data_IF_450037035297
#
_entry.id   IF_450037035297
#
_cell.length_a   1.000
_cell.length_b   1.000
_cell.length_c   1.000
_cell.angle_alpha   90.00
_cell.angle_beta   90.00
_cell.angle_gamma   90.00
#
_symmetry.space_group_name_H-M   'P 1'
#
loop_
_entity.id
_entity.type
_entity.pdbx_description
1 polymer ?
#
# COMPACT_ATOMS: atom_id res chain seq x y z
N UNK A 1 -11.13 -21.28 -44.13
CA UNK A 1 -10.69 -20.28 -44.20
C UNK A 1 -10.86 -19.29 -42.63
N UNK A 2 -9.65 -18.63 -42.24
CA UNK A 2 -9.72 -19.01 -41.11
C UNK A 2 -9.98 -16.80 -40.83
N UNK A 3 -11.38 -16.70 -40.15
CA UNK A 3 -12.41 -15.78 -39.83
C UNK A 3 -12.61 -15.79 -38.69
N UNK A 4 -12.27 -16.91 -37.06
CA UNK A 4 -12.94 -17.18 -36.56
C UNK A 4 -12.33 -16.85 -34.83
N UNK A 5 -11.33 -15.67 -34.87
CA UNK A 5 -10.62 -15.24 -33.90
C UNK A 5 -9.98 -13.94 -33.73
N UNK A 6 -11.04 -13.02 -34.04
CA UNK A 6 -10.05 -11.83 -33.41
C UNK A 6 -11.48 -10.86 -33.79
N UNK A 7 -12.54 -10.32 -32.30
CA UNK A 7 -13.40 -9.30 -32.38
C UNK A 7 -12.64 -8.51 -33.25
N UNK A 8 -13.26 -7.44 -34.08
CA UNK A 8 -12.71 -6.00 -34.32
C UNK A 8 -13.30 -5.38 -33.38
N UNK A 9 -12.36 -4.64 -32.42
CA UNK A 9 -12.78 -3.65 -31.47
C UNK A 9 -12.60 -2.42 -31.90
N UNK A 10 -13.84 -1.57 -32.69
CA UNK A 10 -13.79 -0.19 -33.07
C UNK A 10 -13.91 0.43 -31.12
N UNK A 11 -13.15 0.65 -31.03
CA UNK A 11 -12.70 2.32 -29.36
C UNK A 11 -12.93 3.15 -29.71
N UNK A 12 -14.10 4.15 -29.60
CA UNK A 12 -14.09 5.23 -30.24
C UNK A 12 -13.44 6.21 -28.91
N UNK A 13 -13.53 5.79 -27.65
CA UNK A 13 -12.17 6.84 -26.81
C UNK A 13 -12.55 5.66 -25.04
N UNK A 14 -11.70 5.35 -24.44
CA UNK A 14 -11.64 5.42 -23.28
C UNK A 14 -11.02 6.73 -22.53
N UNK A 15 -11.68 6.88 -21.24
CA UNK A 15 -11.23 8.06 -20.66
C UNK A 15 -10.98 7.44 -19.01
N UNK A 16 -10.03 7.61 -18.71
CA UNK A 16 -9.58 6.97 -17.46
C UNK A 16 -9.39 8.48 -16.51
N UNK A 17 -10.34 8.29 -15.54
CA UNK A 17 -9.99 9.54 -14.44
C UNK A 17 -9.18 9.54 -13.39
N UNK A 18 -9.14 8.23 -12.90
CA UNK A 18 -8.07 7.35 -12.09
C UNK A 18 -8.40 5.77 -12.57
N UNK A 19 -6.92 5.48 -11.89
CA UNK A 19 -6.53 4.05 -11.34
C UNK A 19 -6.06 3.82 -10.10
N UNK A 20 -6.50 3.37 -9.27
CA UNK A 20 -6.05 3.59 -7.92
C UNK A 20 -5.04 2.12 -7.27
N UNK A 21 -4.51 1.91 -6.55
CA UNK A 21 -3.95 1.19 -6.37
C UNK A 21 -4.90 -0.30 -6.42
N UNK A 22 -3.90 -1.55 -6.57
CA UNK A 22 -4.60 -2.70 -6.17
C UNK A 22 -5.40 -2.93 -7.85
N UNK A 23 -4.80 -2.09 -8.56
CA UNK A 23 -5.99 -2.10 -10.20
C UNK A 23 -5.54 -2.68 -11.20
N UNK A 24 -6.04 -3.29 -11.95
CA UNK A 24 -5.64 -3.11 -13.35
C UNK A 24 -6.87 -3.06 -14.52
N UNK A 25 -6.73 -2.69 -15.32
CA UNK A 25 -7.74 -2.26 -16.47
C UNK A 25 -7.12 -3.16 -17.81
N UNK A 26 -7.98 -4.13 -17.87
CA UNK A 26 -7.14 -5.19 -19.38
C UNK A 26 -8.53 -4.71 -20.06
N UNK A 27 -8.00 -5.02 -21.61
CA UNK A 27 -8.70 -5.08 -22.47
C UNK A 27 -8.77 -5.66 -23.29
N UNK A 28 -9.32 -7.08 -23.87
CA UNK A 28 -9.00 -8.10 -24.97
C UNK A 28 -9.00 -9.38 -24.71
N UNK A 29 -8.40 -10.58 -24.96
CA UNK A 29 -8.35 -11.76 -24.44
C UNK A 29 -7.22 -11.66 -23.33
N UNK A 30 -7.39 -11.70 -21.41
CA UNK A 30 -6.58 -11.61 -20.76
C UNK A 30 -6.83 -12.60 -19.66
N UNK A 31 -5.81 -12.86 -19.20
CA UNK A 31 -5.70 -13.75 -17.95
C UNK A 31 -4.81 -13.42 -16.81
N UNK A 32 -5.05 -12.80 -16.44
CA UNK A 32 -4.30 -11.91 -15.05
C UNK A 32 -4.53 -13.23 -14.22
N UNK A 33 -3.07 -13.47 -13.98
CA UNK A 33 -2.71 -14.07 -12.70
C UNK A 33 -1.53 -13.74 -11.97
N UNK A 34 -1.60 -14.09 -10.51
CA UNK A 34 -0.96 -13.71 -9.70
C UNK A 34 -0.76 -12.31 -9.39
N UNK A 35 -2.30 -11.84 -9.13
CA UNK A 35 -2.30 -10.63 -8.94
C UNK A 35 -2.25 -10.40 -7.62
N UNK A 36 -1.00 -9.13 -6.64
CA UNK A 36 -1.02 -9.37 -5.52
C UNK A 36 -0.32 -7.82 -5.67
N UNK A 37 -1.30 -7.05 -4.71
CA UNK A 37 -0.69 -5.96 -4.15
C UNK A 37 -0.73 -5.36 -2.54
N UNK A 38 0.00 -4.96 -2.17
CA UNK A 38 -0.04 -4.61 -1.02
C UNK A 38 0.20 -3.04 -0.73
N UNK A 39 -0.11 -2.52 0.27
CA UNK A 39 -0.53 -0.97 0.36
C UNK A 39 -0.53 -0.55 1.47
N UNK A 40 -0.03 0.02 1.91
CA UNK A 40 -0.04 0.72 3.46
C UNK A 40 -0.43 2.38 3.52
N UNK A 41 -1.59 2.82 3.72
CA UNK A 41 -1.95 4.01 3.64
C UNK A 41 -2.30 4.55 4.70
N UNK A 42 -1.10 5.91 4.77
CA UNK A 42 -1.47 6.38 6.10
C UNK A 42 -2.22 7.64 6.01
N UNK A 43 -2.89 8.13 5.98
CA UNK A 43 -3.21 9.36 5.44
C UNK A 43 -4.20 10.29 6.92
N UNK A 44 -3.03 11.23 7.10
CA UNK A 44 -3.41 12.20 8.35
C UNK A 44 -4.90 12.77 7.95
N UNK A 45 -4.61 13.44 6.85
CA UNK A 45 -5.75 13.86 6.13
C UNK A 45 -6.28 14.14 4.72
N UNK A 46 -7.27 13.73 4.08
CA UNK A 46 -8.29 13.49 3.09
C UNK A 46 -7.95 13.98 2.02
N UNK A 47 -9.08 13.92 1.31
CA UNK A 47 -8.92 15.03 -0.26
C UNK A 47 -10.15 15.76 0.23
N UNK A 48 -9.59 16.83 -0.55
CA UNK A 48 -10.30 18.02 -0.78
C UNK A 48 -10.36 19.07 -2.28
N UNK A 49 -11.87 19.05 -2.87
CA UNK A 49 -12.24 19.65 -4.14
C UNK A 49 -12.92 20.30 -3.96
N UNK A 50 -12.73 21.03 -5.33
CA UNK A 50 -13.73 22.29 -5.27
C UNK A 50 -12.63 23.92 -5.39
N UNK A 51 -13.96 24.74 -5.05
CA UNK A 51 -13.08 26.16 -4.78
C UNK A 51 -13.45 26.85 -3.76
N UNK A 52 -12.80 27.49 -3.09
CA UNK A 52 -12.80 28.84 -1.66
C UNK A 52 -12.56 27.37 -0.70
N UNK A 53 -11.83 26.30 -0.88
CA UNK A 53 -11.49 25.16 0.60
C UNK A 53 -10.85 26.01 1.44
N UNK A 54 -11.15 26.85 2.36
CA UNK A 54 -9.88 26.98 3.49
C UNK A 54 -9.82 26.01 4.76
N UNK A 55 -8.66 25.70 4.87
CA UNK A 55 -8.39 24.92 5.92
C UNK A 55 -7.10 25.03 7.01
N UNK A 56 -7.53 24.98 8.74
CA UNK A 56 -6.98 25.89 9.43
C UNK A 56 -6.42 24.86 10.37
N UNK A 57 -5.79 24.68 11.44
CA UNK A 57 -5.71 23.75 12.23
C UNK A 57 -5.22 22.41 12.08
N UNK A 58 -5.08 21.95 10.75
CA UNK A 58 -5.00 20.27 10.77
C UNK A 58 -3.66 19.98 11.45
N UNK A 59 -3.33 18.74 12.02
CA UNK A 59 -2.68 18.23 13.17
C UNK A 59 -2.66 16.66 13.01
N UNK A 60 -1.90 16.09 11.84
CA UNK A 60 -2.11 14.93 12.11
C UNK A 60 -0.80 14.10 12.60
N UNK A 61 -0.87 13.18 13.85
CA UNK A 61 0.17 12.59 14.75
C UNK A 61 -0.20 11.20 13.77
N UNK A 62 0.85 10.43 13.51
CA UNK A 62 0.90 8.85 13.14
C UNK A 62 2.17 8.29 13.91
N UNK A 63 1.49 7.48 14.57
CA UNK A 63 2.63 6.60 15.43
C UNK A 63 2.73 5.09 15.37
N UNK A 64 2.80 4.45 14.10
CA UNK A 64 2.74 2.98 13.56
C UNK A 64 4.38 2.29 13.66
N UNK A 65 4.31 1.53 14.25
CA UNK A 65 5.92 0.58 14.40
C UNK A 65 5.78 -0.39 13.60
N UNK A 66 6.97 -0.25 12.78
CA UNK A 66 6.89 -1.15 11.55
C UNK A 66 7.38 -2.64 11.73
N UNK A 67 7.23 -2.78 12.93
CA UNK A 67 7.62 -4.01 13.56
C UNK A 67 6.28 -4.91 13.13
N UNK A 68 5.47 -4.40 13.04
CA UNK A 68 3.88 -5.30 13.05
C UNK A 68 3.48 -4.78 11.34
N UNK A 69 3.87 -4.50 10.86
CA UNK A 69 3.91 -4.56 9.03
C UNK A 69 5.41 -5.82 8.84
N UNK A 70 6.37 -5.60 9.53
CA UNK A 70 7.49 -6.58 8.67
C UNK A 70 7.08 -8.02 9.21
N UNK A 71 6.17 -8.00 10.28
CA UNK A 71 5.88 -9.17 11.03
C UNK A 71 5.16 -10.32 10.02
N UNK A 72 4.03 -9.23 9.25
CA UNK A 72 3.15 -9.85 8.26
C UNK A 72 3.64 -10.30 7.05
N UNK A 73 4.75 -9.48 6.28
CA UNK A 73 5.26 -9.98 5.29
C UNK A 73 6.81 -10.93 5.69
N UNK A 74 6.97 -11.11 6.65
CA UNK A 74 8.29 -12.07 7.22
C UNK A 74 8.38 -13.74 6.99
N UNK A 75 8.80 -14.66 5.78
CA UNK A 75 8.99 -15.91 6.14
C UNK A 75 9.41 -16.33 7.15
N UNK A 76 8.94 -17.67 8.40
CA UNK A 76 9.15 -18.09 9.27
C UNK A 76 10.47 -18.12 9.84
N UNK A 77 11.28 -17.61 8.56
CA UNK A 77 12.73 -17.92 8.70
C UNK A 77 13.46 -16.77 9.49
N UNK A 78 12.80 -15.49 9.50
CA UNK A 78 13.23 -13.93 9.93
C UNK A 78 12.87 -13.60 11.37
N UNK A 79 11.76 -14.48 12.13
CA UNK A 79 10.96 -14.17 13.09
C UNK A 79 12.01 -14.40 14.66
N UNK A 80 13.58 -15.37 14.92
CA UNK A 80 14.12 -15.34 15.77
C UNK A 80 14.86 -14.37 15.55
N UNK A 81 15.33 -13.62 14.52
CA UNK A 81 16.40 -12.80 15.08
C UNK A 81 15.72 -11.07 15.01
N UNK A 82 14.48 -10.66 14.69
CA UNK A 82 13.80 -10.03 14.77
C UNK A 82 13.46 -10.05 16.63
N UNK A 83 12.98 -11.10 16.87
CA UNK A 83 12.42 -11.21 18.34
C UNK A 83 14.11 -10.82 19.09
N UNK A 84 15.19 -11.44 18.99
CA UNK A 84 16.21 -10.82 19.38
C UNK A 84 16.39 -9.16 19.87
N UNK A 85 16.32 -8.63 18.62
CA UNK A 85 16.27 -7.25 18.51
C UNK A 85 15.46 -6.75 19.59
N UNK A 86 14.12 -6.93 19.62
CA UNK A 86 13.59 -6.51 20.66
C UNK A 86 14.26 -6.57 21.92
N UNK A 87 14.48 -7.61 22.65
CA UNK A 87 14.65 -7.71 24.25
C UNK A 87 16.21 -7.13 24.40
N UNK A 88 17.18 -6.91 23.06
CA UNK A 88 18.14 -5.64 22.98
C UNK A 88 17.26 -4.20 23.27
N UNK A 89 16.71 -4.21 22.50
CA UNK A 89 15.71 -2.03 22.69
C UNK A 89 15.40 -2.39 23.76
N UNK A 90 14.99 -3.09 24.78
CA UNK A 90 14.14 -2.67 25.76
C UNK A 90 14.86 -2.93 27.19
N UNK A 91 16.42 -3.18 26.89
CA UNK A 91 17.07 -3.14 27.93
C UNK A 91 17.95 -1.97 27.75
N UNK A 92 18.36 -1.31 26.48
CA UNK A 92 19.26 -0.21 26.77
C UNK A 92 18.21 1.31 26.96
N UNK A 93 16.82 0.99 27.26
CA UNK A 93 16.06 2.27 27.82
C UNK A 93 15.92 2.10 29.26
N UNK A 94 16.47 1.45 29.86
CA UNK A 94 16.92 0.60 31.20
C UNK A 94 17.94 1.56 31.75
N UNK A 95 18.90 1.30 31.04
CA UNK A 95 20.56 2.23 31.33
C UNK A 95 20.46 3.62 31.07
N UNK A 96 19.45 4.12 30.78
CA UNK A 96 19.51 5.83 30.81
C UNK A 96 18.84 6.49 31.15
N UNK A 97 17.82 5.97 32.84
CA UNK A 97 17.06 6.40 33.81
C UNK A 97 18.28 6.34 35.04
N UNK A 98 19.54 5.70 34.92
CA UNK A 98 20.34 5.71 36.08
C UNK A 98 21.39 6.29 35.58
N UNK A 99 21.19 8.06 35.37
CA UNK A 99 23.28 8.68 35.41
C UNK A 99 22.38 10.19 35.94
#
# INVERSE_FOLDING_TARGET
MSHLFSPAFFIGQIRVGTISDASCLNMGNNQPSHFNSKKKQNQGFGSITGDNNNLEGIRALLNDPDFIDMLAETDSQFLPSLLQGLSDSQTADQTSEET
#
